data_IF_893318008715
#
_entry.id   IF_893318008715
#
_cell.length_a   1.000
_cell.length_b   1.000
_cell.length_c   1.000
_cell.angle_alpha   90.00
_cell.angle_beta   90.00
_cell.angle_gamma   90.00
#
_symmetry.space_group_name_H-M   'P 1'
#
loop_
_entity.id
_entity.type
_entity.pdbx_description
1 polymer ?
#
# COMPACT_ATOMS: atom_id res chain seq x y z
N UNK A 1 -0.77 -73.40 15.01
CA UNK A 1 -0.63 -72.64 13.62
C UNK A 1 0.00 -73.01 12.37
N UNK A 2 -0.74 -72.76 10.85
CA UNK A 2 0.20 -73.45 9.99
C UNK A 2 0.98 -72.00 9.19
N UNK A 3 1.91 -72.35 8.74
CA UNK A 3 3.22 -71.51 8.27
C UNK A 3 2.98 -70.16 7.49
N UNK A 4 1.69 -70.53 6.76
CA UNK A 4 0.96 -69.50 5.88
C UNK A 4 0.09 -68.66 6.61
N UNK A 5 0.09 -69.04 7.66
CA UNK A 5 -1.12 -68.43 8.94
C UNK A 5 -0.19 -67.07 9.50
N UNK A 6 1.13 -67.62 9.31
CA UNK A 6 2.21 -67.24 10.31
C UNK A 6 2.88 -65.97 9.61
N UNK A 7 3.34 -66.21 7.96
CA UNK A 7 3.66 -64.98 6.71
C UNK A 7 2.51 -64.07 6.58
N UNK A 8 1.21 -64.79 6.42
CA UNK A 8 0.37 -63.47 6.33
C UNK A 8 -0.04 -62.34 7.68
N UNK A 9 0.18 -63.23 8.71
CA UNK A 9 0.22 -62.05 10.00
C UNK A 9 1.51 -60.92 10.13
N UNK A 10 2.48 -61.03 9.60
CA UNK A 10 3.74 -61.32 9.44
C UNK A 10 3.76 -59.37 8.62
N UNK A 11 3.08 -59.83 7.33
CA UNK A 11 2.82 -59.24 6.24
C UNK A 11 1.77 -58.02 6.24
N UNK A 12 0.18 -58.41 7.09
CA UNK A 12 -0.41 -57.65 7.90
C UNK A 12 -0.07 -56.55 8.64
N UNK A 13 0.85 -57.37 9.82
CA UNK A 13 1.27 -55.92 10.65
C UNK A 13 2.57 -55.07 10.11
N UNK A 14 3.44 -55.62 9.04
CA UNK A 14 4.35 -54.78 8.34
C UNK A 14 3.27 -53.31 7.31
N UNK A 15 2.20 -53.64 7.00
CA UNK A 15 1.23 -53.25 6.42
C UNK A 15 0.31 -52.08 6.93
N UNK A 16 0.31 -52.42 8.10
CA UNK A 16 -0.21 -51.85 9.48
C UNK A 16 0.55 -50.54 9.64
N UNK A 17 1.69 -50.79 10.32
CA UNK A 17 2.91 -50.16 10.18
C UNK A 17 3.52 -49.06 9.20
N UNK A 18 3.15 -49.49 8.09
CA UNK A 18 3.62 -48.61 6.90
C UNK A 18 2.38 -47.61 7.05
N UNK A 19 1.17 -48.16 7.01
CA UNK A 19 0.31 -47.31 6.75
C UNK A 19 -0.16 -45.99 7.86
N UNK A 20 0.48 -46.97 8.72
CA UNK A 20 0.63 -45.40 10.16
C UNK A 20 1.23 -44.52 10.16
N UNK A 21 2.88 -44.72 9.51
CA UNK A 21 3.89 -43.99 9.04
C UNK A 21 3.47 -43.06 8.12
N UNK A 22 3.25 -43.24 6.90
CA UNK A 22 2.39 -42.57 5.90
C UNK A 22 1.46 -41.59 6.23
N UNK A 23 0.44 -42.20 7.29
CA UNK A 23 -0.72 -41.21 8.13
C UNK A 23 -0.26 -40.22 8.43
N UNK A 24 0.72 -40.62 9.39
CA UNK A 24 1.68 -39.22 10.16
C UNK A 24 2.94 -38.38 9.37
N UNK A 25 3.40 -38.74 8.59
CA UNK A 25 4.15 -38.26 7.59
C UNK A 25 3.34 -37.54 6.42
N UNK A 26 1.81 -37.75 6.54
CA UNK A 26 1.28 -37.03 5.45
C UNK A 26 0.68 -35.83 6.45
N UNK A 27 -0.29 -35.86 7.31
CA UNK A 27 -0.41 -35.17 8.38
C UNK A 27 0.79 -33.52 8.42
N UNK A 28 1.93 -34.40 9.01
CA UNK A 28 2.83 -33.23 9.30
C UNK A 28 3.32 -32.76 7.91
N UNK A 29 3.61 -33.17 7.00
CA UNK A 29 3.88 -32.81 5.48
C UNK A 29 2.93 -31.64 5.36
N UNK A 30 1.77 -32.08 5.40
CA UNK A 30 0.14 -30.97 4.91
C UNK A 30 0.78 -29.78 5.59
N UNK A 31 1.06 -29.69 7.27
CA UNK A 31 0.99 -28.87 8.34
C UNK A 31 1.87 -28.03 8.03
N UNK A 32 3.25 -28.89 7.44
CA UNK A 32 4.31 -27.83 7.51
C UNK A 32 4.40 -27.34 6.05
N UNK A 33 3.51 -27.96 4.89
CA UNK A 33 3.39 -26.80 3.48
C UNK A 33 2.44 -25.78 3.81
N UNK A 34 1.22 -25.84 4.56
CA UNK A 34 0.52 -24.86 5.17
C UNK A 34 0.75 -23.83 6.07
N UNK A 35 1.82 -24.18 7.07
CA UNK A 35 2.51 -22.73 7.79
C UNK A 35 3.66 -22.13 6.43
N UNK A 36 4.16 -23.08 6.04
CA UNK A 36 4.99 -22.66 4.87
C UNK A 36 4.45 -21.63 3.97
N UNK A 37 3.32 -22.38 3.36
CA UNK A 37 2.43 -20.81 2.60
C UNK A 37 2.15 -19.92 3.03
N UNK A 38 1.95 -19.52 4.20
CA UNK A 38 0.65 -19.02 4.79
C UNK A 38 2.28 -17.82 5.39
N UNK A 39 3.24 -18.21 5.85
CA UNK A 39 4.56 -17.73 6.13
C UNK A 39 4.96 -16.92 4.74
N UNK A 40 5.07 -17.84 4.08
CA UNK A 40 5.59 -17.18 2.46
C UNK A 40 4.49 -15.90 1.76
N UNK A 41 2.90 -16.09 1.93
CA UNK A 41 2.08 -14.77 1.70
C UNK A 41 2.36 -13.32 2.88
N UNK A 42 2.63 -14.18 3.92
CA UNK A 42 2.93 -12.98 5.31
C UNK A 42 3.95 -11.81 4.94
N UNK A 43 5.06 -12.87 4.62
CA UNK A 43 6.02 -12.04 4.50
C UNK A 43 6.33 -11.71 2.77
N UNK A 44 5.63 -12.12 2.10
CA UNK A 44 4.87 -11.34 0.72
C UNK A 44 4.68 -9.99 1.14
N UNK A 45 3.29 -10.11 1.95
CA UNK A 45 1.99 -8.78 1.95
C UNK A 45 3.13 -8.08 2.66
N UNK A 46 4.05 -8.09 3.74
CA UNK A 46 4.09 -7.26 4.28
C UNK A 46 5.57 -6.15 3.51
N UNK A 47 6.47 -6.95 2.73
CA UNK A 47 7.19 -6.42 1.85
C UNK A 47 6.20 -5.23 1.09
N UNK A 48 5.01 -5.81 0.45
CA UNK A 48 4.57 -4.88 -0.93
C UNK A 48 3.96 -3.89 0.54
N UNK A 49 3.37 -4.31 1.33
CA UNK A 49 2.54 -2.73 2.05
C UNK A 49 3.76 -2.24 2.69
N UNK A 50 4.75 -2.48 3.03
CA UNK A 50 6.21 -1.62 3.27
C UNK A 50 6.55 -0.97 2.11
N UNK A 51 6.47 -1.26 0.84
CA UNK A 51 6.50 -0.52 -0.21
C UNK A 51 5.62 0.66 -0.60
N UNK A 52 4.27 0.26 -0.68
CA UNK A 52 3.06 0.90 -0.39
C UNK A 52 3.33 2.17 0.65
N UNK A 53 3.82 1.69 1.77
CA UNK A 53 3.57 2.50 2.78
C UNK A 53 4.90 3.85 2.53
N UNK A 54 5.99 3.38 2.20
CA UNK A 54 7.46 4.02 1.33
C UNK A 54 6.72 5.23 0.38
N UNK A 55 6.18 4.60 -0.60
CA UNK A 55 5.18 5.80 -1.66
C UNK A 55 4.70 6.37 -1.46
N UNK A 56 3.77 6.49 0.19
CA UNK A 56 2.65 7.10 0.01
C UNK A 56 3.26 8.00 1.02
N UNK A 57 4.53 7.47 1.14
CA UNK A 57 5.68 8.79 2.62
C UNK A 57 6.28 9.51 1.38
N UNK A 58 6.49 9.02 0.87
CA UNK A 58 7.50 9.84 -0.31
C UNK A 58 6.12 11.22 -0.86
N UNK A 59 5.26 10.54 -1.42
CA UNK A 59 4.24 11.73 -2.04
C UNK A 59 3.53 12.62 -0.87
N UNK A 60 3.30 12.13 0.26
CA UNK A 60 3.32 13.14 1.88
C UNK A 60 4.25 14.17 1.71
N UNK A 61 5.61 13.60 1.64
CA UNK A 61 6.40 14.79 1.79
C UNK A 61 6.45 15.82 0.87
N UNK A 62 6.36 15.05 -0.25
CA UNK A 62 5.89 16.46 -1.17
C UNK A 62 4.78 16.68 -0.83
N UNK A 63 3.88 17.06 -0.94
CA UNK A 63 2.32 17.58 -0.22
C UNK A 63 2.88 18.38 0.68
N UNK A 64 3.61 17.87 1.85
CA UNK A 64 3.71 19.13 2.77
C UNK A 64 4.51 20.04 2.46
N UNK A 65 6.03 19.37 1.39
CA UNK A 65 6.77 20.48 1.69
C UNK A 65 6.07 21.80 0.57
N UNK A 66 5.51 21.43 -0.06
CA UNK A 66 4.63 22.50 -0.83
C UNK A 66 3.76 23.48 -0.08
N UNK A 67 2.94 22.98 0.95
CA UNK A 67 2.21 23.95 1.79
C UNK A 67 3.22 24.16 2.78
N UNK A 68 4.50 23.85 3.10
CA UNK A 68 5.16 24.82 3.98
C UNK A 68 6.14 25.65 3.12
N UNK A 69 5.87 25.31 1.67
CA UNK A 69 6.64 26.70 0.93
C UNK A 69 5.55 27.63 0.59
N UNK A 70 4.51 27.07 0.03
CA UNK A 70 3.38 28.40 -0.25
C UNK A 70 3.06 29.11 1.19
N UNK A 71 3.07 28.66 1.97
CA UNK A 71 2.63 29.63 3.44
C UNK A 71 3.89 30.15 3.96
N UNK A 72 5.21 29.98 3.36
CA UNK A 72 6.43 30.97 3.90
C UNK A 72 6.64 32.21 2.80
N UNK A 73 6.16 31.69 1.25
CA UNK A 73 5.52 32.23 0.53
C UNK A 73 4.38 33.91 0.81
N UNK A 74 3.75 33.49 1.37
CA UNK A 74 2.53 34.42 2.17
C UNK A 74 2.62 35.55 1.98
N UNK A 75 2.29 36.66 1.54
CA UNK A 75 2.17 37.76 1.35
C UNK A 75 3.02 38.03 0.11
N UNK A 76 4.15 37.07 -0.41
CA UNK A 76 5.14 37.73 -1.45
C UNK A 76 4.21 37.35 -2.91
N UNK A 77 4.56 38.79 -3.68
CA UNK A 77 3.63 38.44 -5.12
C UNK A 77 3.86 37.33 -6.32
N UNK A 78 4.87 36.69 -5.56
CA UNK A 78 5.21 35.39 -6.25
C UNK A 78 4.21 34.80 -5.79
N UNK A 79 3.48 34.72 -4.76
CA UNK A 79 2.63 33.28 -4.40
C UNK A 79 1.59 32.85 -5.27
N UNK A 80 1.43 33.42 -6.14
CA UNK A 80 0.27 33.90 -7.59
C UNK A 80 0.95 32.92 -8.06
N UNK A 81 2.18 32.36 -8.21
CA UNK A 81 2.84 31.92 -9.26
C UNK A 81 2.79 30.55 -9.60
N UNK A 82 1.97 29.71 -10.14
CA UNK A 82 1.65 28.39 -10.76
C UNK A 82 3.17 28.11 -10.66
N UNK A 83 4.44 28.06 -10.64
CA UNK A 83 5.45 27.81 -11.17
C UNK A 83 6.18 27.28 -9.55
N UNK A 84 5.41 27.62 -8.79
CA UNK A 84 5.62 26.96 -7.49
C UNK A 84 5.32 25.65 -7.17
N UNK A 85 4.31 25.39 -7.64
CA UNK A 85 3.73 23.72 -8.33
C UNK A 85 4.81 22.75 -8.36
N UNK A 86 6.05 23.59 -9.10
CA UNK A 86 6.72 22.44 -9.73
C UNK A 86 7.62 21.42 -9.04
N UNK A 87 7.25 21.97 -8.04
CA UNK A 87 8.19 20.74 -6.80
C UNK A 87 7.90 19.44 -7.11
N UNK A 88 6.52 18.97 -7.91
CA UNK A 88 6.58 17.52 -8.19
C UNK A 88 7.14 16.85 -9.89
N UNK A 89 7.10 18.19 -10.31
CA UNK A 89 7.37 18.14 -12.19
C UNK A 89 8.11 16.84 -12.51
N UNK A 90 9.32 16.54 -11.60
CA UNK A 90 10.22 15.15 -11.89
C UNK A 90 9.53 14.01 -11.72
N UNK A 91 8.35 13.97 -11.00
CA UNK A 91 7.61 12.90 -10.55
C UNK A 91 5.87 12.31 -11.39
N UNK A 92 6.91 11.49 -12.43
CA UNK A 92 5.67 10.96 -13.17
C UNK A 92 4.86 10.17 -13.10
N UNK A 93 4.50 9.95 -11.71
CA UNK A 93 3.30 9.49 -11.09
C UNK A 93 2.42 10.36 -10.50
N UNK A 94 2.87 12.05 -10.22
CA UNK A 94 2.03 12.91 -10.13
C UNK A 94 1.37 13.54 -10.95
N UNK A 95 -0.02 13.44 -11.73
CA UNK A 95 -0.41 14.00 -12.69
C UNK A 95 -0.50 15.37 -12.63
N UNK A 96 -0.72 15.81 -11.52
CA UNK A 96 -1.17 16.99 -11.44
C UNK A 96 -0.77 17.47 -10.08
N UNK A 97 -0.06 18.53 -9.85
CA UNK A 97 0.28 19.26 -8.45
C UNK A 97 -0.53 20.80 -8.28
N UNK A 98 -1.49 21.05 -7.49
CA UNK A 98 -2.27 21.97 -7.11
C UNK A 98 -2.48 22.99 -6.09
N UNK A 99 -3.04 23.95 -5.95
CA UNK A 99 -3.05 24.93 -4.46
C UNK A 99 -4.90 25.41 -5.17
N UNK A 100 -5.63 24.87 -4.02
CA UNK A 100 -6.81 25.57 -3.76
C UNK A 100 -6.58 26.46 -2.78
N UNK A 101 -7.52 27.87 -2.94
CA UNK A 101 -7.15 28.89 -1.69
C UNK A 101 -8.82 29.29 -1.24
N UNK A 102 -8.87 30.01 0.08
CA UNK A 102 -10.01 30.22 0.95
C UNK A 102 -10.92 31.36 -0.06
N UNK A 103 -9.94 31.94 -0.89
CA UNK A 103 -10.84 32.72 -1.99
C UNK A 103 -11.29 32.21 -3.60
N UNK A 104 -11.02 31.31 -3.85
CA UNK A 104 -11.95 30.11 -4.56
C UNK A 104 -10.59 29.87 -5.51
N UNK A 105 -9.24 30.55 -5.69
CA UNK A 105 -8.15 30.38 -6.97
C UNK A 105 -7.54 28.73 -6.79
N UNK A 106 -7.68 28.61 -8.01
CA UNK A 106 -7.15 27.34 -8.39
C UNK A 106 -6.02 27.16 -9.02
N UNK A 107 -4.77 27.01 -8.66
CA UNK A 107 -3.81 26.55 -9.20
C UNK A 107 -3.04 25.38 -9.80
N UNK A 108 -2.63 25.07 -10.90
CA UNK A 108 -2.37 24.13 -11.34
C UNK A 108 -0.36 23.99 -11.52
N UNK A 109 -0.06 22.68 -11.84
CA UNK A 109 1.03 22.93 -12.20
C UNK A 109 1.36 22.72 -13.87
N UNK A 110 0.20 21.53 -14.13
CA UNK A 110 0.09 21.76 -15.23
C UNK A 110 -0.78 22.58 -16.28
N UNK A 111 -1.91 22.44 -15.92
CA UNK A 111 -3.45 23.08 -16.20
C UNK A 111 -2.83 24.59 -16.04
N UNK A 112 -1.69 25.21 -15.18
CA UNK A 112 -1.84 26.58 -15.04
C UNK A 112 -2.88 27.20 -14.43
N UNK A 113 -3.26 28.48 -14.36
CA UNK A 113 -4.52 28.91 -13.41
C UNK A 113 -5.79 28.56 -14.28
N UNK A 114 -6.38 27.77 -13.12
CA UNK A 114 -7.76 27.10 -14.23
C UNK A 114 -8.89 27.99 -12.76
N UNK A 115 -8.48 28.76 -12.21
CA UNK A 115 -9.42 29.54 -11.21
C UNK A 115 -10.77 29.71 -11.91
N UNK A 116 -12.33 29.76 -11.50
CA UNK A 116 -13.35 29.84 -12.09
C UNK A 116 -13.73 28.76 -13.18
N UNK A 117 -13.05 27.86 -13.29
CA UNK A 117 -13.26 26.58 -14.15
C UNK A 117 -13.74 25.85 -12.73
N UNK A 118 -13.05 25.49 -12.40
CA UNK A 118 -13.22 24.53 -11.18
C UNK A 118 -12.70 25.11 -10.09
N UNK A 119 -13.99 24.89 -8.85
CA UNK A 119 -13.91 25.54 -7.18
C UNK A 119 -13.27 24.74 -6.43
N UNK A 120 -11.61 24.70 -5.92
CA UNK A 120 -11.45 24.12 -5.47
C UNK A 120 -12.15 23.51 -4.13
N UNK A 121 -12.58 24.36 -3.05
CA UNK A 121 -13.76 24.25 -2.02
C UNK A 121 -14.86 23.58 -2.18
N UNK A 122 -15.09 22.86 -3.06
CA UNK A 122 -16.17 22.21 -3.45
C UNK A 122 -15.56 20.43 -3.15
N UNK A 123 -14.53 20.51 -3.43
CA UNK A 123 -13.56 19.03 -3.67
C UNK A 123 -13.89 18.61 -2.52
N UNK A 124 -13.96 17.12 -2.42
CA UNK A 124 -13.86 16.24 -1.35
C UNK A 124 -12.59 16.38 -0.21
N UNK A 125 -11.30 16.31 -0.82
CA UNK A 125 -10.01 16.24 -0.93
C UNK A 125 -9.71 17.93 -0.02
N UNK A 126 -10.64 19.02 -0.77
CA UNK A 126 -10.13 20.26 0.32
C UNK A 126 -11.00 20.03 1.44
N UNK A 127 -12.23 19.63 1.46
CA UNK A 127 -13.22 19.80 2.95
C UNK A 127 -12.79 18.61 3.50
N UNK A 128 -11.52 17.84 3.54
CA UNK A 128 -11.10 16.61 4.26
C UNK A 128 -9.98 17.18 4.58
N UNK A 129 -9.01 17.72 3.88
CA UNK A 129 -7.92 18.40 4.23
C UNK A 129 -8.16 19.77 5.44
N UNK A 130 -9.45 20.70 4.66
CA UNK A 130 -9.45 21.51 6.15
C UNK A 130 -9.99 20.77 7.25
N UNK A 131 -11.01 20.25 6.96
CA UNK A 131 -11.12 19.47 8.35
C UNK A 131 -10.23 18.54 9.58
N UNK A 132 -9.93 18.03 8.79
CA UNK A 132 -8.53 17.38 9.60
C UNK A 132 -6.91 18.14 10.04
N UNK A 133 -7.27 18.99 9.32
CA UNK A 133 -6.18 19.91 9.35
C UNK A 133 -4.76 19.21 9.59
N UNK A 134 -4.82 18.34 8.53
CA UNK A 134 -3.52 17.37 8.41
C UNK A 134 -3.12 16.86 6.83
N UNK A 135 -1.77 16.90 6.39
CA UNK A 135 -1.84 16.11 5.48
C UNK A 135 -2.09 14.03 4.93
N UNK A 136 -3.16 14.17 4.22
CA UNK A 136 -4.15 13.44 4.11
C UNK A 136 -3.89 11.99 2.73
N UNK A 137 -4.28 11.40 2.60
CA UNK A 137 -4.82 10.69 1.57
C UNK A 137 -6.30 10.49 1.63
N UNK A 138 -6.87 10.71 0.26
CA UNK A 138 -8.63 10.59 0.08
C UNK A 138 -8.80 8.85 -0.77
#
# INVERSE_FOLDING_TARGET
MTIRTKLLLMGAVMAILVGVICAIGYHESKTALEESTSSEITATVDVEAATLNGWLLEKKQQAQSAADLLTAMDGNPMQGDHSLLSLASSDKEVIEFSRGSEDGTFLCWVDGDITGEIDPRTRDWYKDAKAKNTTLFT
#
